data_IF_193662486444
#
_entry.id   IF_193662486444
#
_cell.length_a   1.000
_cell.length_b   1.000
_cell.length_c   1.000
_cell.angle_alpha   90.00
_cell.angle_beta   90.00
_cell.angle_gamma   90.00
#
_symmetry.space_group_name_H-M   'P 1'
#
loop_
_entity.id
_entity.type
_entity.pdbx_description
1 polymer ?
#
# COMPACT_ATOMS: atom_id res chain seq x y z
N UNK A 1 2.45 -19.61 21.10
CA UNK A 1 1.46 -19.01 21.28
C UNK A 1 1.48 -18.07 22.40
N UNK A 2 1.74 -18.26 23.84
CA UNK A 2 1.48 -17.49 24.81
C UNK A 2 2.31 -16.17 24.80
N UNK A 3 3.42 -15.70 24.40
CA UNK A 3 4.68 -14.88 24.36
C UNK A 3 3.34 -13.94 23.50
N UNK A 4 3.02 -14.27 22.34
CA UNK A 4 1.98 -13.59 21.02
C UNK A 4 1.06 -12.28 22.28
N UNK A 5 0.13 -13.11 22.55
CA UNK A 5 -0.81 -12.49 23.76
C UNK A 5 -0.25 -11.53 24.69
N UNK A 6 1.36 -11.91 25.03
CA UNK A 6 1.54 -10.79 25.95
C UNK A 6 2.12 -9.77 25.38
N UNK A 7 2.34 -9.91 24.36
CA UNK A 7 2.26 -8.18 23.58
C UNK A 7 1.25 -7.32 23.36
N UNK A 8 -0.09 -8.32 22.96
CA UNK A 8 -1.25 -7.34 23.06
C UNK A 8 -2.09 -7.32 24.43
N UNK A 9 -0.88 -7.20 25.22
CA UNK A 9 -1.64 -7.07 26.74
C UNK A 9 -0.65 -5.98 27.28
N UNK A 10 0.58 -5.67 26.70
CA UNK A 10 1.19 -4.21 26.45
C UNK A 10 0.59 -3.07 25.75
N UNK A 11 -0.34 -3.27 24.98
CA UNK A 11 -0.70 -2.47 24.20
C UNK A 11 -2.14 -1.53 24.50
N UNK A 12 -2.12 -0.26 24.91
CA UNK A 12 -3.51 0.43 25.05
C UNK A 12 -4.41 -0.02 24.31
N UNK A 13 -6.01 0.06 24.67
CA UNK A 13 -7.18 -0.62 23.86
C UNK A 13 -7.23 0.88 22.89
N UNK A 14 -6.65 2.06 22.63
CA UNK A 14 -6.79 3.00 21.82
C UNK A 14 -5.29 2.77 20.93
N UNK A 15 -4.46 1.89 20.70
CA UNK A 15 -3.56 1.19 20.09
C UNK A 15 -3.90 0.62 19.49
N UNK A 16 -4.44 -0.39 19.90
CA UNK A 16 -5.34 -1.76 19.44
C UNK A 16 -5.84 -1.26 18.38
N UNK A 17 -7.04 -0.44 18.20
CA UNK A 17 -7.69 0.08 17.77
C UNK A 17 -7.35 0.85 16.19
N UNK A 18 -6.22 1.78 16.79
CA UNK A 18 -5.32 2.47 15.51
C UNK A 18 -4.57 0.94 14.40
N UNK A 19 -4.21 0.55 15.29
CA UNK A 19 -3.30 -0.60 14.28
C UNK A 19 -3.95 -1.50 13.77
N UNK A 20 -5.59 -1.81 13.94
CA UNK A 20 -6.80 -2.71 13.82
C UNK A 20 -6.89 -1.39 12.17
N UNK A 21 -6.98 -0.29 12.05
CA UNK A 21 -7.04 0.51 11.21
C UNK A 21 -6.14 0.31 10.66
N UNK A 22 -4.84 0.37 11.27
CA UNK A 22 -3.77 0.56 9.77
C UNK A 22 -3.86 -0.96 9.23
N UNK A 23 -4.15 -2.11 9.82
CA UNK A 23 -4.24 -3.12 9.33
C UNK A 23 -5.08 -3.13 8.35
N UNK A 24 -6.41 -2.53 8.55
CA UNK A 24 -7.65 -2.43 7.43
C UNK A 24 -6.75 -1.67 5.88
N UNK A 25 -5.87 -0.43 5.98
CA UNK A 25 -5.48 0.51 4.99
C UNK A 25 -4.45 -0.19 4.36
N UNK A 26 -3.63 -1.52 5.31
CA UNK A 26 -2.48 -1.91 4.44
C UNK A 26 -3.36 -2.66 3.50
N UNK A 27 -4.28 -3.78 3.90
CA UNK A 27 -5.06 -5.05 2.98
C UNK A 27 -5.56 -3.89 1.88
N UNK A 28 -5.75 -2.74 1.86
CA UNK A 28 -5.98 -2.03 0.59
C UNK A 28 -5.32 -1.68 0.03
N UNK A 29 -4.67 -1.45 0.53
CA UNK A 29 -2.74 -0.78 -0.20
C UNK A 29 -2.38 -2.16 -0.64
N UNK A 30 -2.41 -3.33 -0.58
CA UNK A 30 -1.88 -4.71 -1.27
C UNK A 30 -3.00 -5.17 -2.36
N UNK A 31 -4.38 -4.61 -2.45
CA UNK A 31 -4.99 -4.86 -3.19
C UNK A 31 -4.72 -3.72 -4.76
N UNK A 32 -4.45 -2.60 -3.60
CA UNK A 32 -3.93 -1.57 -4.97
C UNK A 32 -2.71 -2.29 -5.76
N UNK A 33 -1.57 -2.40 -4.80
CA UNK A 33 -0.57 -3.17 -5.56
C UNK A 33 -0.99 -4.24 -6.45
N UNK A 34 -1.75 -5.16 -6.24
CA UNK A 34 -1.89 -5.78 -6.72
C UNK A 34 -2.87 -5.82 -8.51
N UNK A 35 -3.86 -4.69 -8.17
CA UNK A 35 -4.44 -4.35 -9.34
C UNK A 35 -3.38 -3.87 -10.24
N UNK A 36 -2.18 -2.78 -9.58
CA UNK A 36 -1.57 -2.28 -10.58
C UNK A 36 -0.21 -3.23 -11.47
N UNK A 37 -0.24 -4.45 -10.31
CA UNK A 37 0.70 -5.68 -11.03
C UNK A 37 -0.12 -6.12 -12.14
N UNK A 38 -1.40 -6.27 -11.97
CA UNK A 38 -2.19 -7.42 -12.75
C UNK A 38 -2.49 -6.21 -14.27
N UNK A 39 -2.59 -5.01 -14.16
CA UNK A 39 -2.90 -3.80 -15.06
C UNK A 39 -1.74 -3.67 -15.80
N UNK A 40 -0.42 -4.43 -16.03
CA UNK A 40 0.35 -4.46 -16.82
C UNK A 40 0.21 -5.55 -17.91
N UNK A 41 -0.47 -6.62 -17.58
CA UNK A 41 -0.84 -7.62 -18.91
C UNK A 41 -1.42 -6.73 -19.71
N UNK A 42 -2.40 -6.52 -19.23
CA UNK A 42 -3.37 -6.08 -20.52
C UNK A 42 -2.37 -5.33 -22.03
N UNK A 43 -1.62 -4.60 -21.43
CA UNK A 43 -0.60 -3.54 -22.43
C UNK A 43 0.05 -4.16 -23.27
N UNK A 44 0.88 -5.17 -22.29
CA UNK A 44 1.67 -6.44 -23.18
C UNK A 44 1.15 -6.96 -23.92
N UNK A 45 -0.18 -7.79 -23.38
CA UNK A 45 -1.21 -8.49 -24.74
C UNK A 45 -1.53 -7.53 -25.53
N UNK A 46 -1.33 -6.70 -25.61
CA UNK A 46 -1.99 -5.56 -26.31
C UNK A 46 -0.58 -4.88 -27.83
N UNK A 47 0.08 -4.96 -27.17
CA UNK A 47 1.37 -5.11 -27.79
C UNK A 47 2.01 -5.63 -29.01
N UNK A 48 1.83 -7.34 -28.10
CA UNK A 48 1.24 -8.66 -28.66
C UNK A 48 1.04 -8.56 -30.06
N UNK A 49 -0.49 -8.15 -29.97
CA UNK A 49 -1.87 -8.09 -31.42
C UNK A 49 -1.89 -7.28 -32.20
N UNK A 50 -1.09 -7.23 -32.93
CA UNK A 50 -1.48 -6.04 -33.92
C UNK A 50 -2.54 -5.53 -34.65
N UNK A 51 -3.66 -6.97 -34.76
CA UNK A 51 -4.60 -7.22 -35.13
C UNK A 51 -6.11 -6.71 -34.36
N UNK A 52 -5.02 -6.54 -32.97
CA UNK A 52 -6.42 -6.71 -32.20
C UNK A 52 -7.57 -5.78 -32.33
N UNK A 53 -7.65 -4.55 -32.23
CA UNK A 53 -9.17 -3.68 -32.81
C UNK A 53 -9.54 -4.27 -34.16
N UNK A 54 -9.20 -4.98 -35.29
CA UNK A 54 -9.83 -5.67 -35.99
C UNK A 54 -10.51 -6.92 -35.96
N UNK A 55 -10.29 -7.52 -34.54
CA UNK A 55 -10.96 -8.82 -33.68
C UNK A 55 -12.42 -8.68 -32.78
N UNK A 56 -12.03 -6.72 -32.25
CA UNK A 56 -12.95 -6.95 -31.82
C UNK A 56 -13.90 -5.29 -31.70
N UNK A 57 -14.61 -5.05 -32.87
CA UNK A 57 -15.13 -4.44 -33.01
C UNK A 57 -15.82 -3.22 -32.31
N UNK A 58 -16.29 -3.88 -30.85
CA UNK A 58 -16.79 -3.06 -29.83
C UNK A 58 -15.78 -2.21 -29.20
N UNK A 59 -14.97 -2.64 -29.29
CA UNK A 59 -13.60 -2.39 -28.60
C UNK A 59 -13.05 -1.36 -29.07
N UNK A 60 -13.32 -1.48 -30.87
CA UNK A 60 -13.17 -0.30 -32.01
C UNK A 60 -13.97 1.03 -31.63
N UNK A 61 -15.22 0.33 -31.56
CA UNK A 61 -15.94 1.35 -31.41
C UNK A 61 -15.93 2.18 -30.27
N UNK A 62 -15.58 2.26 -29.91
CA UNK A 62 -15.65 2.79 -27.90
C UNK A 62 -14.08 3.69 -28.05
N UNK A 63 -13.06 3.10 -29.25
CA UNK A 63 -11.73 4.04 -29.06
C UNK A 63 -11.61 4.80 -30.37
N UNK A 64 -12.65 4.70 -31.45
CA UNK A 64 -13.26 5.64 -32.31
C UNK A 64 -13.53 6.67 -31.44
N UNK A 65 -14.83 6.52 -30.35
CA UNK A 65 -14.95 8.10 -29.60
C UNK A 65 -14.00 8.73 -28.89
N UNK A 66 -12.99 8.02 -28.49
CA UNK A 66 -12.01 8.15 -28.14
C UNK A 66 -10.95 9.47 -28.89
N UNK A 67 -11.39 8.75 -30.32
CA UNK A 67 -10.27 9.94 -31.22
C UNK A 67 -9.18 8.68 -31.55
N UNK A 68 -9.45 7.25 -31.14
CA UNK A 68 -8.29 6.20 -31.83
C UNK A 68 -8.59 5.49 -32.22
N UNK A 69 -7.90 5.67 -33.98
CA UNK A 69 -8.25 4.79 -34.64
C UNK A 69 -6.96 3.91 -35.15
N UNK A 70 -5.98 4.57 -34.61
CA UNK A 70 -4.89 3.81 -34.43
C UNK A 70 -4.26 2.46 -33.74
N UNK A 71 -3.64 1.42 -33.76
CA UNK A 71 -3.24 0.61 -32.83
C UNK A 71 -2.08 1.06 -32.06
N UNK A 72 -1.05 1.65 -32.75
CA UNK A 72 -0.47 2.98 -31.81
C UNK A 72 -1.01 3.95 -30.97
N UNK A 73 -2.18 4.23 -31.08
CA UNK A 73 -3.19 5.03 -30.55
C UNK A 73 -3.61 4.69 -28.95
N UNK A 74 -4.36 2.92 -29.37
CA UNK A 74 -4.71 2.15 -28.21
C UNK A 74 -3.10 2.07 -27.15
N UNK A 75 -2.55 2.18 -27.61
CA UNK A 75 -1.40 1.66 -26.65
C UNK A 75 -1.04 2.70 -26.14
N UNK A 76 -0.76 3.98 -26.31
CA UNK A 76 -0.81 5.36 -26.01
C UNK A 76 -1.66 5.32 -25.17
N UNK A 77 -3.00 5.46 -25.31
CA UNK A 77 -4.04 5.78 -24.36
C UNK A 77 -3.83 4.96 -23.51
N UNK A 78 -3.56 3.45 -23.21
CA UNK A 78 -3.70 2.14 -22.09
C UNK A 78 -2.55 2.49 -21.41
N UNK A 79 -1.20 2.87 -21.99
CA UNK A 79 -0.17 3.51 -20.92
C UNK A 79 -0.27 4.74 -20.23
N UNK A 80 -0.97 5.77 -21.42
CA UNK A 80 -1.47 7.03 -20.59
C UNK A 80 -2.22 6.49 -19.38
N UNK A 81 -3.33 5.89 -19.37
CA UNK A 81 -4.07 5.37 -18.24
C UNK A 81 -3.45 4.63 -17.28
N UNK A 82 -2.39 3.85 -17.36
CA UNK A 82 -1.78 3.10 -16.28
C UNK A 82 -0.28 3.91 -15.33
N UNK A 83 -0.23 5.02 -15.90
CA UNK A 83 0.71 6.10 -15.76
C UNK A 83 -0.12 7.03 -14.87
N UNK A 84 -1.34 7.52 -15.19
CA UNK A 84 -2.48 7.86 -14.10
C UNK A 84 -2.56 6.48 -13.02
N UNK A 85 -3.18 5.56 -13.22
CA UNK A 85 -3.13 4.63 -11.90
C UNK A 85 -1.83 4.52 -10.96
N UNK A 86 -0.70 4.63 -11.59
CA UNK A 86 0.56 4.51 -10.66
C UNK A 86 0.65 5.59 -10.01
N UNK A 87 0.52 7.20 -10.53
CA UNK A 87 0.52 7.87 -9.59
C UNK A 87 -0.61 8.27 -8.60
N UNK A 88 -1.60 7.59 -9.18
CA UNK A 88 -2.67 7.44 -7.53
C UNK A 88 -2.54 6.62 -6.16
N UNK A 89 -1.83 5.35 -7.08
CA UNK A 89 -1.30 4.24 -6.29
C UNK A 89 -0.10 4.87 -5.47
N UNK A 90 0.85 5.32 -5.98
CA UNK A 90 2.22 5.58 -5.08
C UNK A 90 1.84 6.77 -4.42
N UNK A 91 0.92 7.88 -4.47
CA UNK A 91 0.59 8.46 -3.25
C UNK A 91 -0.47 7.93 -2.45
N UNK A 92 -1.29 6.89 -2.73
CA UNK A 92 -2.08 6.29 -1.61
C UNK A 92 -0.56 5.73 -0.79
N UNK A 93 0.43 4.66 -1.15
CA UNK A 93 0.86 4.04 -0.65
C UNK A 93 1.98 4.88 0.27
N UNK A 94 2.28 6.61 -0.40
CA UNK A 94 2.94 7.22 0.26
C UNK A 94 2.59 7.44 1.30
N UNK A 95 1.22 8.17 1.94
CA UNK A 95 0.55 8.48 2.43
C UNK A 95 0.29 7.23 3.50
N UNK A 96 -0.32 5.79 3.33
CA UNK A 96 0.01 4.60 4.15
C UNK A 96 1.10 4.37 4.48
N UNK A 97 2.21 4.83 4.04
CA UNK A 97 3.85 4.83 4.50
C UNK A 97 3.71 5.51 6.10
N UNK A 98 3.87 6.82 5.67
CA UNK A 98 3.90 7.92 6.47
C UNK A 98 2.50 7.36 8.16
N UNK A 99 1.59 6.81 7.43
CA UNK A 99 0.42 6.37 8.85
C UNK A 99 1.51 5.69 9.46
N UNK A 100 1.72 4.13 8.66
CA UNK A 100 3.00 3.71 9.46
C UNK A 100 4.22 3.80 10.36
N UNK A 101 4.31 4.96 10.06
CA UNK A 101 5.62 5.27 10.46
C UNK A 101 5.72 6.04 11.48
N UNK A 102 4.82 7.04 11.79
CA UNK A 102 4.35 7.82 12.41
C UNK A 102 3.48 7.06 14.02
N UNK A 103 2.73 5.91 13.36
CA UNK A 103 2.65 4.83 14.13
C UNK A 103 3.45 4.16 14.95
N UNK A 104 4.35 3.67 13.97
CA UNK A 104 6.05 3.24 14.58
C UNK A 104 6.64 4.06 15.66
N UNK A 105 7.12 4.85 15.32
CA UNK A 105 7.45 6.07 15.71
C UNK A 105 6.91 6.74 17.38
N UNK A 106 5.73 6.63 17.01
CA UNK A 106 4.82 7.19 18.72
C UNK A 106 4.56 6.11 19.80
N UNK A 107 4.39 4.83 18.87
CA UNK A 107 4.82 3.94 19.90
C UNK A 107 6.45 3.38 20.31
N UNK A 108 7.29 3.55 20.12
CA UNK A 108 8.29 3.35 20.30
C UNK A 108 9.25 4.94 21.04
N UNK A 109 8.49 5.63 20.79
CA UNK A 109 8.92 6.77 21.45
C UNK A 109 8.07 6.45 23.35
N UNK A 110 7.10 6.15 23.64
CA UNK A 110 5.60 6.01 24.52
C UNK A 110 6.42 4.88 25.42
N UNK A 111 6.93 3.29 24.54
CA UNK A 111 7.76 2.09 25.19
C UNK A 111 9.19 2.48 25.78
N UNK A 112 10.15 3.28 24.94
CA UNK A 112 11.45 3.86 25.79
C UNK A 112 11.18 4.72 26.73
N UNK A 113 10.51 5.93 26.63
CA UNK A 113 10.26 6.73 27.87
C UNK A 113 10.16 5.88 29.24
N UNK A 114 8.68 4.87 28.72
CA UNK A 114 8.26 4.09 30.40
C UNK A 114 9.42 3.43 30.69
N UNK A 115 10.16 2.30 29.53
CA UNK A 115 11.01 1.52 30.04
C UNK A 115 12.24 2.16 30.62
N UNK A 116 12.69 3.46 30.34
CA UNK A 116 14.09 4.20 30.90
C UNK A 116 13.51 4.66 32.16
N UNK A 117 12.39 5.34 32.43
CA UNK A 117 11.76 5.52 33.91
C UNK A 117 11.57 4.71 34.85
N UNK A 118 11.58 3.40 34.29
CA UNK A 118 11.30 2.28 34.97
C UNK A 118 12.89 1.82 35.36
N UNK A 119 13.42 1.50 34.84
CA UNK A 119 15.05 1.22 34.58
C UNK A 119 16.03 2.25 35.84
N UNK A 120 15.50 3.79 35.67
CA UNK A 120 15.93 4.44 36.53
C UNK A 120 15.50 4.51 38.12
N UNK A 121 13.63 4.13 38.06
CA UNK A 121 13.81 4.00 39.50
C UNK A 121 13.97 2.84 39.98
N UNK A 122 15.11 1.74 39.42
CA UNK A 122 15.37 0.97 40.33
C UNK A 122 16.10 0.70 41.42
N UNK A 123 16.24 0.03 42.10
CA UNK A 123 17.15 0.29 43.42
C UNK A 123 18.47 0.29 43.05
N UNK A 124 19.56 0.90 43.78
CA UNK A 124 20.75 1.23 43.34
C UNK A 124 21.59 -0.79 42.97
N UNK A 125 21.32 -1.06 43.88
CA UNK A 125 21.99 -2.53 44.07
C UNK A 125 21.52 -3.03 42.36
N UNK A 126 20.50 -2.66 42.06
CA UNK A 126 20.22 -3.61 40.89
C UNK A 126 21.38 -2.94 39.53
N UNK A 127 21.43 -1.90 39.63
CA UNK A 127 22.67 -1.59 38.83
C UNK A 127 23.80 -1.89 39.23
N UNK A 128 24.46 -2.55 40.04
CA UNK A 128 25.56 -2.92 40.55
C UNK A 128 25.81 -4.45 40.03
N UNK A 129 24.76 -5.12 39.82
CA UNK A 129 24.94 -6.45 39.43
C UNK A 129 24.71 -6.67 37.92
#
# INVERSE_FOLDING_TARGET
MKLFFRIFSIFTPRELRHCAFLVVVMIFGAVLEAVGIGAILPLISLMGQPDFLDRHAEIAAYAAKLGVTTHTGLIMGLAGILIVLYILKNIYLAWQLRLQIDFSLSNQIHFSKELMANYLAKPYLFHLN
#
